data_IF_549963911325
#
_entry.id   IF_549963911325
#
_cell.length_a   1.000
_cell.length_b   1.000
_cell.length_c   1.000
_cell.angle_alpha   90.00
_cell.angle_beta   90.00
_cell.angle_gamma   90.00
#
_symmetry.space_group_name_H-M   'P 1'
#
loop_
_entity.id
_entity.type
_entity.pdbx_description
1 polymer ?
#
# COMPACT_ATOMS: atom_id res chain seq x y z
N UNK A 1 1.55 -13.66 6.67
CA UNK A 1 0.62 -12.14 6.37
C UNK A 1 0.10 -12.26 5.39
N UNK A 2 0.05 -13.08 4.72
CA UNK A 2 -1.25 -12.65 3.58
C UNK A 2 -2.25 -12.64 3.82
N UNK A 3 -2.62 -12.92 5.26
CA UNK A 3 -4.34 -13.01 5.39
C UNK A 3 -4.53 -11.50 6.63
N UNK A 4 -3.65 -10.56 6.51
CA UNK A 4 -3.76 -9.41 6.94
C UNK A 4 -5.25 -8.50 7.06
N UNK A 5 -6.04 -8.16 7.84
CA UNK A 5 -6.76 -6.84 7.50
C UNK A 5 -6.40 -6.03 7.71
N UNK A 6 -6.59 -4.88 6.80
CA UNK A 6 -5.54 -3.67 5.97
C UNK A 6 -6.79 -2.57 6.43
N UNK A 7 -7.03 -1.42 7.08
CA UNK A 7 -7.83 -0.02 7.80
C UNK A 7 -7.38 1.47 7.46
N UNK A 8 -7.61 1.90 6.43
CA UNK A 8 -6.96 3.25 6.35
C UNK A 8 -8.46 4.44 6.68
N UNK A 9 -7.88 5.40 7.85
CA UNK A 9 -8.20 6.51 7.78
C UNK A 9 -8.54 7.05 6.40
N UNK A 10 -10.00 7.79 6.08
CA UNK A 10 -9.88 8.71 4.70
C UNK A 10 -9.41 10.55 5.20
N UNK A 11 -9.94 10.67 6.38
CA UNK A 11 -9.55 11.70 7.17
C UNK A 11 -8.02 12.01 7.60
N UNK A 12 -7.56 10.85 8.28
CA UNK A 12 -5.94 11.78 8.11
C UNK A 12 -4.97 10.35 8.15
N UNK A 13 -5.74 9.82 7.02
CA UNK A 13 -4.46 8.87 6.42
C UNK A 13 -3.85 7.74 7.62
N UNK A 14 -4.24 7.54 8.25
CA UNK A 14 -4.11 6.92 9.52
C UNK A 14 -4.46 5.46 8.56
N UNK A 15 -3.22 4.13 9.29
CA UNK A 15 -3.12 2.94 8.91
C UNK A 15 -2.82 2.13 9.90
N UNK A 16 -3.69 1.14 9.61
CA UNK A 16 -3.64 0.07 10.62
C UNK A 16 -4.22 -1.32 9.99
N UNK A 17 -3.47 -2.37 10.69
CA UNK A 17 -3.32 -3.87 10.53
C UNK A 17 -3.20 -4.54 11.55
N UNK A 18 -3.83 -5.39 11.30
CA UNK A 18 -4.44 -6.65 11.96
C UNK A 18 -4.47 -7.98 11.50
N UNK A 19 -3.93 -9.12 12.23
CA UNK A 19 -3.92 -10.20 11.76
C UNK A 19 -5.22 -11.16 12.22
N UNK A 20 -5.99 -10.94 12.93
CA UNK A 20 -7.19 -11.11 13.33
C UNK A 20 -8.57 -10.46 12.90
N UNK A 21 -9.67 -10.40 13.29
CA UNK A 21 -10.76 -9.50 13.05
C UNK A 21 -10.47 -8.56 14.49
N UNK A 22 -10.79 -7.42 14.16
CA UNK A 22 -10.48 -6.88 15.17
C UNK A 22 -11.70 -5.38 14.83
N UNK A 23 -11.88 -4.74 15.83
CA UNK A 23 -13.20 -3.32 15.19
C UNK A 23 -11.82 -2.01 15.47
N UNK A 24 -11.85 -1.43 14.47
CA UNK A 24 -11.12 -0.10 14.46
C UNK A 24 -11.89 0.88 14.23
N UNK A 25 -11.14 2.19 15.35
CA UNK A 25 -12.35 3.15 15.42
C UNK A 25 -10.93 4.60 15.05
N UNK A 26 -11.20 5.18 14.01
CA UNK A 26 -9.97 6.19 13.69
C UNK A 26 -10.66 7.75 13.48
N UNK A 27 -10.25 9.04 14.10
CA UNK A 27 -11.38 10.29 13.93
C UNK A 27 -12.63 10.48 14.19
N UNK A 28 -13.43 9.17 15.17
CA UNK A 28 -14.55 8.97 15.79
C UNK A 28 -15.59 8.41 14.39
N UNK A 29 -14.94 7.64 13.11
CA UNK A 29 -15.76 6.63 12.84
C UNK A 29 -15.27 5.66 12.76
N UNK A 30 -15.75 4.64 13.16
CA UNK A 30 -15.80 3.07 12.34
C UNK A 30 -14.78 2.74 11.17
N UNK A 31 -13.66 1.80 11.07
CA UNK A 31 -13.25 1.84 9.90
C UNK A 31 -13.60 -0.10 9.36
N UNK A 32 -14.01 -0.01 8.37
CA UNK A 32 -14.09 -1.17 7.36
C UNK A 32 -12.84 -1.65 6.93
N UNK A 33 -13.00 -3.29 6.98
CA UNK A 33 -11.55 -3.28 6.31
C UNK A 33 -11.54 -3.21 4.91
N UNK A 34 -10.16 -3.04 4.43
CA UNK A 34 -10.22 -2.39 3.10
C UNK A 34 -9.47 -4.58 2.37
N UNK A 35 -10.68 -4.03 1.31
CA UNK A 35 -10.14 -5.33 0.47
C UNK A 35 -9.31 -5.46 -0.67
N UNK A 36 -8.49 -6.16 -0.89
CA UNK A 36 -7.26 -5.70 -1.72
C UNK A 36 -8.18 -6.38 -2.66
N UNK A 37 -7.79 -4.91 -4.11
CA UNK A 37 -8.27 -5.52 -5.48
C UNK A 37 -6.90 -5.88 -6.34
N UNK A 38 -6.93 -6.63 -7.51
CA UNK A 38 -5.78 -6.46 -8.47
C UNK A 38 -5.81 -5.77 -9.36
N UNK A 39 -4.51 -4.97 -9.25
CA UNK A 39 -4.20 -3.54 -10.05
C UNK A 39 -4.34 -4.33 -11.52
N UNK A 40 -4.97 -3.11 -12.46
CA UNK A 40 -4.82 -3.50 -14.11
C UNK A 40 -3.70 -3.15 -14.50
N UNK A 41 -3.61 -3.22 -15.57
CA UNK A 41 -2.29 -2.83 -16.25
C UNK A 41 -1.87 -1.60 -15.93
N UNK A 42 -3.06 -0.64 -16.28
CA UNK A 42 -2.58 0.76 -16.36
C UNK A 42 -2.12 1.51 -14.81
N UNK A 43 -2.63 0.65 -13.66
CA UNK A 43 -3.14 0.63 -12.52
C UNK A 43 -1.54 0.70 -11.60
N UNK A 44 -0.76 -0.45 -12.45
CA UNK A 44 0.87 -1.55 -11.88
C UNK A 44 1.68 -0.11 -11.45
N UNK A 45 2.58 -0.12 -10.06
CA UNK A 45 3.36 0.11 -10.18
C UNK A 45 4.67 -0.32 -10.99
N UNK A 46 5.29 0.37 -11.58
CA UNK A 46 6.29 0.11 -12.32
C UNK A 46 7.58 -0.36 -11.26
N UNK A 47 8.48 -1.78 -11.77
CA UNK A 47 9.27 -2.11 -10.48
C UNK A 47 10.41 -2.55 -11.38
N UNK A 48 11.68 -1.93 -11.14
CA UNK A 48 12.93 -2.24 -11.48
C UNK A 48 13.28 -2.46 -10.61
N UNK A 49 14.70 -3.49 -11.13
CA UNK A 49 15.97 -4.55 -10.21
C UNK A 49 17.21 -3.33 -10.54
N UNK A 50 17.17 -3.16 -9.33
CA UNK A 50 18.61 -1.80 -8.82
C UNK A 50 19.63 -2.49 -8.37
N UNK A 51 20.29 -3.11 -8.35
CA UNK A 51 21.22 -3.99 -7.48
C UNK A 51 20.63 -5.23 -6.52
N UNK A 52 20.50 -5.24 -5.34
CA UNK A 52 19.84 -6.12 -4.43
C UNK A 52 18.28 -5.50 -3.97
N UNK A 53 18.19 -4.26 -4.40
CA UNK A 53 16.63 -3.76 -4.35
C UNK A 53 15.80 -3.91 -5.48
N UNK A 54 14.67 -3.55 -5.40
CA UNK A 54 13.44 -3.32 -6.34
C UNK A 54 13.34 -1.65 -6.02
N UNK A 55 13.48 -0.80 -6.97
CA UNK A 55 13.08 0.10 -7.03
C UNK A 55 11.58 0.88 -7.74
N UNK A 56 10.95 0.97 -7.17
CA UNK A 56 8.96 1.14 -7.41
C UNK A 56 9.18 2.60 -7.55
N UNK A 57 8.33 2.75 -9.06
CA UNK A 57 8.06 4.15 -9.26
C UNK A 57 6.80 4.22 -9.68
N UNK A 58 5.71 5.54 -9.65
CA UNK A 58 4.39 5.29 -10.36
C UNK A 58 4.08 7.00 -10.97
N UNK A 59 3.24 6.33 -11.88
CA UNK A 59 2.66 8.14 -12.52
C UNK A 59 1.62 8.70 -12.01
N UNK A 60 1.67 7.28 -10.92
CA UNK A 60 -0.05 7.75 -9.82
C UNK A 60 -0.24 9.58 -9.97
N UNK A 61 -0.80 10.22 -9.40
CA UNK A 61 -0.48 11.98 -8.81
C UNK A 61 -0.91 11.54 -7.72
N UNK A 62 0.65 12.47 -7.18
CA UNK A 62 1.22 12.47 -5.96
C UNK A 62 0.05 14.21 -5.07
N UNK A 63 -0.83 14.26 -5.32
CA UNK A 63 -1.47 15.54 -5.03
C UNK A 63 -2.51 15.72 -3.67
N UNK A 64 -2.52 16.43 -3.08
CA UNK A 64 -3.62 16.20 -1.91
C UNK A 64 -4.75 15.34 -2.14
N UNK A 65 -5.30 16.00 -3.16
CA UNK A 65 -6.50 15.16 -3.59
C UNK A 65 -6.34 13.64 -4.04
N UNK A 66 -5.44 13.36 -4.33
CA UNK A 66 -5.41 12.38 -4.60
C UNK A 66 -3.92 11.84 -4.60
N UNK A 67 -3.19 10.98 -3.84
CA UNK A 67 -1.97 10.28 -4.12
C UNK A 67 -2.57 9.10 -3.19
N UNK A 68 -1.41 8.27 -3.15
CA UNK A 68 -0.55 6.50 -2.72
C UNK A 68 -0.56 7.03 -0.94
N UNK A 69 -1.55 6.99 0.08
CA UNK A 69 -1.17 6.85 1.47
C UNK A 69 0.54 5.86 1.91
N UNK A 70 0.36 4.23 1.24
CA UNK A 70 1.05 4.02 1.83
C UNK A 70 1.58 2.97 0.30
N UNK A 71 2.29 2.30 0.39
CA UNK A 71 3.11 1.12 0.13
C UNK A 71 3.60 -0.09 0.89
N UNK A 72 2.95 -1.31 0.99
CA UNK A 72 3.16 -2.35 1.61
C UNK A 72 3.77 -3.38 0.75
N UNK A 73 4.36 -4.16 1.43
CA UNK A 73 5.04 -5.34 0.77
C UNK A 73 5.34 -6.15 1.79
N UNK A 74 4.28 -7.94 1.10
CA UNK A 74 3.88 -8.63 2.28
C UNK A 74 4.07 -9.54 1.49
N UNK A 75 5.16 -10.87 2.26
CA UNK A 75 5.62 -11.88 2.39
C UNK A 75 4.50 -12.98 3.01
N UNK A 76 5.03 -14.21 2.95
CA UNK A 76 4.47 -15.35 3.79
C UNK A 76 4.89 -14.87 5.58
N UNK A 77 5.80 -14.04 5.59
CA UNK A 77 6.28 -13.81 7.05
C UNK A 77 6.24 -12.36 7.36
N UNK A 78 6.99 -11.40 6.64
CA UNK A 78 7.08 -10.20 6.69
C UNK A 78 6.08 -9.26 6.61
N UNK A 79 5.88 -8.11 6.87
CA UNK A 79 4.99 -6.88 6.19
C UNK A 79 6.29 -5.51 6.55
N UNK A 80 6.30 -5.00 5.31
CA UNK A 80 7.00 -3.94 4.99
C UNK A 80 5.86 -2.75 4.65
N UNK A 81 6.22 -1.98 5.37
CA UNK A 81 5.32 -0.66 4.94
C UNK A 81 6.03 0.51 5.10
N UNK A 82 5.79 1.43 4.12
CA UNK A 82 6.27 2.64 3.60
C UNK A 82 4.98 3.91 3.26
N UNK A 83 5.18 4.71 4.45
CA UNK A 83 4.04 6.14 4.27
C UNK A 83 4.87 6.71 3.53
N UNK A 84 3.59 7.37 2.80
CA UNK A 84 3.70 8.36 1.69
C UNK A 84 2.67 9.39 1.73
N UNK A 85 3.69 10.25 1.38
CA UNK A 85 2.92 11.66 1.75
C UNK A 85 2.53 12.22 0.15
N UNK A 86 1.99 13.52 0.73
CA UNK A 86 1.56 14.39 -0.80
C UNK A 86 2.38 15.47 -1.65
N UNK A 87 2.32 15.61 -2.17
CA UNK A 87 3.39 16.51 -3.13
C UNK A 87 4.81 15.85 -3.44
N UNK A 88 4.89 14.31 -2.47
CA UNK A 88 6.24 13.77 -3.38
C UNK A 88 5.92 12.62 -4.26
N UNK A 89 7.34 12.64 -5.47
CA UNK A 89 7.21 11.36 -6.29
C UNK A 89 7.10 10.33 -5.30
N UNK A 90 5.99 9.47 -5.49
CA UNK A 90 6.35 7.75 -5.53
C UNK A 90 7.37 7.17 -5.96
N UNK A 91 8.77 7.67 -5.41
CA UNK A 91 9.91 6.56 -5.54
C UNK A 91 9.94 5.83 -3.96
N UNK A 92 10.74 4.01 -4.04
CA UNK A 92 10.87 3.70 -2.63
C UNK A 92 11.72 2.08 -3.51
N UNK A 93 12.40 2.17 -2.68
CA UNK A 93 13.14 0.79 -2.77
C UNK A 93 13.08 0.23 -1.63
N UNK A 94 12.91 -1.29 -1.92
CA UNK A 94 12.61 -2.23 -1.01
C UNK A 94 13.81 -3.73 -1.14
N UNK A 95 14.06 -3.94 -0.50
CA UNK A 95 14.78 -5.25 -0.29
C UNK A 95 14.84 -6.41 -1.60
N UNK A 96 15.10 -6.80 -2.52
CA UNK A 96 14.25 -7.85 -2.94
C UNK A 96 14.52 -9.05 -2.31
N UNK A 97 13.17 -9.51 -2.86
CA UNK A 97 13.03 -10.99 -2.54
C UNK A 97 12.10 -11.82 -3.45
N UNK A 98 12.34 -12.95 -3.44
CA UNK A 98 12.19 -13.96 -4.24
C UNK A 98 10.64 -13.90 -4.94
N UNK A 99 9.26 -13.89 -3.99
CA UNK A 99 8.02 -13.89 -4.04
C UNK A 99 7.19 -12.98 -3.12
N UNK A 100 6.24 -11.89 -3.22
CA UNK A 100 5.16 -11.12 -2.61
C UNK A 100 4.63 -10.79 -3.22
N UNK A 101 3.59 -10.06 -2.41
CA UNK A 101 2.42 -9.27 -2.76
C UNK A 101 2.83 -7.82 -2.30
N UNK A 102 3.42 -6.92 -3.50
CA UNK A 102 2.86 -5.42 -3.62
C UNK A 102 1.83 -4.75 -2.75
N UNK A 103 1.33 -4.27 -1.95
CA UNK A 103 0.32 -3.73 -2.02
C UNK A 103 0.31 -1.91 -1.96
N UNK A 104 -0.55 -1.14 -2.64
CA UNK A 104 -0.38 0.26 -1.86
C UNK A 104 -2.30 1.03 -2.04
N UNK A 105 -2.18 1.71 -1.29
CA UNK A 105 -3.65 2.53 -1.12
C UNK A 105 -3.35 4.05 -1.65
N UNK A 106 -4.23 3.86 -2.27
CA UNK A 106 -5.25 5.54 -2.89
C UNK A 106 -6.39 5.94 -2.57
N UNK A 107 -6.83 6.93 -2.00
CA UNK A 107 -7.80 7.28 -1.71
C UNK A 107 -8.70 7.23 -2.94
N UNK A 108 -8.72 7.88 -3.80
CA UNK A 108 -9.47 7.66 -5.04
C UNK A 108 -9.80 5.60 -5.25
N UNK A 109 -8.85 5.22 -5.28
CA UNK A 109 -8.63 4.00 -5.91
C UNK A 109 -9.00 2.26 -4.70
N UNK A 110 -8.65 2.68 -3.71
CA UNK A 110 -8.83 1.95 -2.61
C UNK A 110 -7.54 0.99 -2.59
N UNK A 111 -7.72 0.17 -1.75
CA UNK A 111 -6.40 -0.75 -2.01
C UNK A 111 -5.95 -1.35 -2.83
N UNK A 112 -4.88 -1.74 -3.77
CA UNK A 112 -4.70 -1.79 -4.57
C UNK A 112 -3.71 -3.10 -4.40
N UNK A 113 -2.96 -4.29 -5.46
CA UNK A 113 -2.26 -5.53 -5.11
C UNK A 113 -1.86 -5.77 -6.89
N UNK A 114 -0.67 -5.99 -6.53
CA UNK A 114 0.32 -7.01 -7.94
C UNK A 114 1.18 -7.95 -6.83
N UNK A 115 1.48 -9.02 -7.51
CA UNK A 115 2.10 -10.09 -7.42
C UNK A 115 3.50 -9.54 -7.58
N UNK A 116 4.76 -9.64 -7.30
CA UNK A 116 6.17 -9.42 -7.54
C UNK A 116 6.49 -11.12 -7.45
#
# INVERSE_FOLDING_TARGET
MKKLNYYACPVCGGLTFCTGAAEVSCCGRRLSPLSPRKAGTDERLQVEEVENDWFITSSHPMRKENYISFVAFATGDHLQVVKQYPEWDLQLRIPRREHGMLLWYAQADGLLYQLL
#
